data_IF_800876663042
#
_entry.id   IF_800876663042
#
_cell.length_a   1.000
_cell.length_b   1.000
_cell.length_c   1.000
_cell.angle_alpha   90.00
_cell.angle_beta   90.00
_cell.angle_gamma   90.00
#
_symmetry.space_group_name_H-M   'P 1'
#
loop_
_entity.id
_entity.type
_entity.pdbx_description
1 polymer ?
#
# COMPACT_ATOMS: atom_id res chain seq x y z
N UNK A 1 14.43 -18.49 -50.15
CA UNK A 1 13.97 -18.03 -49.65
C UNK A 1 14.29 -18.36 -48.01
N UNK A 2 14.65 -17.06 -47.52
CA UNK A 2 15.56 -17.05 -46.08
C UNK A 2 14.23 -17.09 -45.00
N UNK A 3 14.26 -18.69 -44.53
CA UNK A 3 13.83 -19.06 -42.82
C UNK A 3 14.22 -18.11 -41.94
N UNK A 4 14.00 -16.88 -41.43
CA UNK A 4 14.55 -16.94 -40.10
C UNK A 4 13.16 -16.97 -39.34
N UNK A 5 13.07 -17.61 -37.78
CA UNK A 5 12.52 -17.70 -37.06
C UNK A 5 12.00 -16.47 -36.63
N UNK A 6 10.56 -16.13 -36.52
CA UNK A 6 9.85 -15.06 -36.05
C UNK A 6 10.40 -14.54 -34.45
N UNK A 7 10.88 -13.30 -34.23
CA UNK A 7 11.06 -12.78 -32.94
C UNK A 7 10.01 -12.35 -31.99
N UNK A 8 9.66 -12.98 -31.00
CA UNK A 8 8.43 -12.61 -30.12
C UNK A 8 9.19 -11.84 -29.18
N UNK A 9 9.43 -10.62 -29.29
CA UNK A 9 9.54 -9.67 -28.11
C UNK A 9 8.19 -9.08 -28.13
N UNK A 10 7.83 -9.21 -26.63
CA UNK A 10 6.62 -8.70 -25.88
C UNK A 10 7.31 -7.49 -25.37
N UNK A 11 6.33 -6.47 -26.66
CA UNK A 11 6.44 -4.96 -26.33
C UNK A 11 6.03 -4.71 -24.91
N UNK A 12 6.68 -3.91 -24.27
CA UNK A 12 6.77 -3.23 -22.88
C UNK A 12 5.49 -2.33 -22.69
N UNK A 13 4.31 -2.81 -22.40
CA UNK A 13 3.69 -2.30 -22.45
C UNK A 13 3.74 -1.15 -21.01
N UNK A 14 3.21 0.51 -21.65
CA UNK A 14 3.19 1.35 -20.31
C UNK A 14 2.21 1.06 -19.19
N UNK A 15 2.19 0.99 -18.18
CA UNK A 15 1.44 0.86 -17.19
C UNK A 15 0.60 2.60 -16.99
N UNK A 16 -1.07 2.20 -17.38
CA UNK A 16 -1.42 3.15 -16.81
C UNK A 16 -1.41 3.97 -15.77
N UNK A 17 -0.65 3.29 -14.45
CA UNK A 17 -0.05 3.80 -13.21
C UNK A 17 1.34 4.60 -13.39
N UNK A 18 1.84 4.16 -14.29
CA UNK A 18 3.51 4.98 -14.69
C UNK A 18 3.36 6.97 -14.24
N UNK A 19 2.13 7.47 -14.97
CA UNK A 19 1.87 8.99 -14.76
C UNK A 19 1.78 9.46 -13.07
N UNK A 20 1.35 8.30 -12.48
CA UNK A 20 0.59 8.28 -10.99
C UNK A 20 1.97 7.91 -9.83
N UNK A 21 2.90 7.48 -10.36
CA UNK A 21 3.69 6.79 -9.22
C UNK A 21 4.44 8.01 -8.52
N UNK A 22 4.95 8.82 -8.94
CA UNK A 22 5.47 9.94 -7.85
C UNK A 22 4.54 10.50 -6.84
N UNK A 23 3.25 10.84 -7.31
CA UNK A 23 2.27 11.00 -6.25
C UNK A 23 2.09 10.04 -5.40
N UNK A 24 1.82 8.81 -5.75
CA UNK A 24 1.59 7.72 -5.20
C UNK A 24 2.90 7.44 -3.86
N UNK A 25 4.09 7.49 -4.03
CA UNK A 25 4.87 7.15 -3.53
C UNK A 25 5.26 8.81 -2.47
N UNK A 26 4.52 10.05 -3.02
CA UNK A 26 4.93 11.03 -1.99
C UNK A 26 3.61 10.83 -0.67
N UNK A 27 2.33 9.99 -0.96
CA UNK A 27 1.30 10.39 -0.64
C UNK A 27 1.52 9.20 0.49
N UNK A 28 2.39 8.32 0.36
CA UNK A 28 3.05 6.91 1.20
C UNK A 28 3.83 7.82 2.18
N UNK A 29 4.73 8.37 1.40
CA UNK A 29 5.95 8.81 2.17
C UNK A 29 5.70 9.76 3.59
N UNK A 30 4.58 10.75 3.10
CA UNK A 30 4.59 11.83 4.01
C UNK A 30 3.15 11.47 5.27
N UNK A 31 2.29 10.70 4.70
CA UNK A 31 0.97 10.21 5.50
C UNK A 31 0.52 8.81 5.58
N UNK A 32 1.67 7.95 5.10
CA UNK A 32 1.47 6.09 5.28
C UNK A 32 -0.07 5.90 4.95
N UNK A 33 -0.84 6.26 3.61
CA UNK A 33 -2.33 6.25 3.60
C UNK A 33 -2.31 4.88 3.05
N UNK A 34 -3.95 4.19 3.15
CA UNK A 34 -4.48 3.87 2.23
C UNK A 34 -4.35 3.31 1.33
N UNK A 35 -4.04 1.86 0.57
CA UNK A 35 -4.24 2.23 -1.31
C UNK A 35 -5.74 2.09 -1.57
N UNK A 36 -6.40 2.69 -0.68
CA UNK A 36 -8.00 2.76 -1.16
C UNK A 36 -7.75 4.29 -0.95
N UNK A 37 -7.41 4.92 0.17
CA UNK A 37 -7.69 6.82 -0.04
C UNK A 37 -6.66 6.82 -0.98
N UNK A 38 -5.49 6.49 -1.74
CA UNK A 38 -4.80 7.13 -2.79
C UNK A 38 -5.32 6.71 -3.95
N UNK A 39 -6.15 5.70 -4.52
CA UNK A 39 -7.10 5.37 -5.33
C UNK A 39 -8.11 6.17 -5.34
N UNK A 40 -8.71 7.05 -4.04
CA UNK A 40 -9.83 8.25 -4.25
C UNK A 40 -9.01 9.35 -4.69
N UNK A 41 -8.16 9.63 -4.51
CA UNK A 41 -7.43 10.77 -4.89
C UNK A 41 -6.92 10.77 -6.11
N UNK A 42 -6.47 9.82 -6.86
CA UNK A 42 -6.09 9.65 -8.14
C UNK A 42 -6.95 9.06 -9.11
N UNK A 43 -7.78 8.88 -8.62
CA UNK A 43 -9.36 8.71 -9.54
C UNK A 43 -9.67 10.57 -9.89
N UNK A 44 -9.97 11.21 -8.80
CA UNK A 44 -10.25 12.87 -8.82
C UNK A 44 -9.32 13.37 -9.86
N UNK A 45 -8.03 13.21 -9.95
CA UNK A 45 -7.04 13.40 -11.05
C UNK A 45 -7.11 12.80 -12.07
N UNK A 46 -7.85 11.92 -12.41
CA UNK A 46 -7.97 11.41 -13.66
C UNK A 46 -7.61 9.94 -14.17
N UNK A 47 -7.36 8.95 -13.01
CA UNK A 47 -7.08 7.59 -13.25
C UNK A 47 -7.61 6.72 -13.41
N UNK A 48 -8.04 5.90 -14.68
CA UNK A 48 -8.81 5.01 -15.27
C UNK A 48 -8.28 3.63 -14.87
N UNK A 49 -7.22 3.38 -14.11
CA UNK A 49 -6.82 2.43 -14.30
C UNK A 49 -7.41 1.42 -12.79
N UNK A 50 -6.72 -0.01 -12.85
CA UNK A 50 -7.60 -0.68 -11.65
C UNK A 50 -6.95 -0.53 -10.41
N UNK A 51 -7.56 -0.97 -9.50
CA UNK A 51 -6.89 -1.16 -8.28
C UNK A 51 -5.97 -1.95 -7.98
N UNK A 52 -5.84 -3.69 -8.35
CA UNK A 52 -5.09 -4.00 -8.01
C UNK A 52 -3.80 -4.12 -8.40
N UNK A 53 -3.82 -2.78 -9.42
CA UNK A 53 -2.39 -2.52 -9.95
C UNK A 53 -1.97 -1.54 -8.85
N UNK A 54 -2.24 -1.09 -8.30
CA UNK A 54 -2.48 0.36 -7.62
C UNK A 54 -2.23 -0.57 -6.43
N UNK A 55 -2.52 -1.43 -5.73
CA UNK A 55 -2.64 -2.06 -4.53
C UNK A 55 -1.04 -2.55 -4.37
N UNK A 56 -0.64 -3.46 -5.45
CA UNK A 56 0.38 -3.96 -5.46
C UNK A 56 1.78 -3.18 -5.54
N UNK A 57 1.58 -1.85 -6.19
CA UNK A 57 2.64 -1.10 -6.32
C UNK A 57 2.67 -0.11 -4.87
N UNK A 58 1.88 0.16 -4.55
CA UNK A 58 2.04 0.26 -2.81
C UNK A 58 2.39 -0.67 -1.85
N UNK A 59 2.17 -1.95 -2.55
CA UNK A 59 2.73 -3.05 -1.34
C UNK A 59 4.31 -3.09 -1.70
N UNK A 60 4.97 -2.83 -2.61
CA UNK A 60 6.30 -2.76 -3.38
C UNK A 60 6.79 -1.69 -2.27
N UNK A 61 6.32 -0.25 -2.39
CA UNK A 61 6.69 0.66 -1.69
C UNK A 61 6.95 0.99 -0.38
N UNK A 62 5.90 -0.70 0.47
CA UNK A 62 5.87 -0.38 1.89
C UNK A 62 6.99 -1.58 2.25
N UNK A 63 7.19 -2.33 1.32
CA UNK A 63 8.23 -3.71 1.49
C UNK A 63 9.77 -3.44 1.81
N UNK A 64 10.34 -2.03 1.00
CA UNK A 64 11.13 -1.42 0.99
C UNK A 64 11.51 -0.87 2.28
N UNK A 65 10.38 -0.57 3.13
CA UNK A 65 10.45 0.59 4.54
C UNK A 65 11.13 -0.50 5.99
N UNK A 66 12.02 0.19 6.55
CA UNK A 66 12.69 -0.67 7.30
C UNK A 66 11.22 -0.60 8.46
N UNK A 67 11.47 -2.07 9.18
CA UNK A 67 10.14 -1.88 10.22
C UNK A 67 10.94 -1.12 11.70
N UNK A 68 10.71 -0.45 12.18
CA UNK A 68 11.29 0.32 12.72
C UNK A 68 10.87 -0.63 13.99
N UNK A 69 12.00 -0.86 14.94
CA UNK A 69 11.62 -2.11 16.49
C UNK A 69 11.21 -0.70 17.25
N UNK A 70 9.94 -1.71 18.08
CA UNK A 70 8.72 -0.17 18.66
C UNK A 70 9.44 -1.10 19.91
N UNK A 71 10.40 0.19 20.39
CA UNK A 71 11.03 -0.19 22.17
C UNK A 71 9.49 -0.41 22.94
N UNK A 72 9.41 -1.36 23.42
CA UNK A 72 9.20 -2.09 24.41
C UNK A 72 9.57 -0.97 25.71
N UNK A 73 8.80 -0.26 25.92
CA UNK A 73 8.76 0.18 27.76
C UNK A 73 8.25 -0.65 28.51
N UNK A 74 8.77 -1.24 29.54
CA UNK A 74 8.28 -2.27 30.52
C UNK A 74 7.87 -0.93 32.11
N UNK A 75 7.06 -1.02 32.82
CA UNK A 75 6.85 -0.16 33.83
C UNK A 75 7.14 -1.38 35.03
N UNK A 76 7.50 -0.93 35.91
CA UNK A 76 7.72 -1.44 37.29
C UNK A 76 6.63 -2.29 37.72
N UNK A 77 6.39 -3.36 38.53
CA UNK A 77 4.95 -3.29 39.29
C UNK A 77 4.12 -2.43 39.98
N UNK A 78 3.13 -2.31 40.06
CA UNK A 78 1.86 -1.79 40.51
C UNK A 78 2.36 0.25 40.32
N UNK A 79 3.14 0.39 39.19
CA UNK A 79 2.87 1.51 38.14
C UNK A 79 2.16 1.84 36.72
N UNK A 80 1.70 0.22 36.29
CA UNK A 80 0.82 0.46 34.99
C UNK A 80 -0.31 -1.02 35.80
N UNK A 81 -1.67 -0.13 35.22
CA UNK A 81 -2.75 -1.34 35.41
C UNK A 81 -2.85 -1.71 33.57
N UNK A 82 -3.31 -2.52 33.21
CA UNK A 82 -3.99 -2.97 31.95
C UNK A 82 -5.33 -2.98 32.42
N UNK A 83 -6.74 -2.48 31.51
CA UNK A 83 -7.88 -2.64 31.87
C UNK A 83 -8.30 -2.79 30.25
N UNK A 84 -9.09 -3.76 30.13
CA UNK A 84 -9.70 -4.36 28.89
C UNK A 84 -11.22 -4.30 29.17
N UNK A 85 -11.77 -3.40 28.10
CA UNK A 85 -13.32 -3.43 28.63
C UNK A 85 -13.56 -4.43 27.26
N UNK A 86 -14.70 -5.00 28.29
CA UNK A 86 -15.55 -5.93 27.35
C UNK A 86 -17.24 -5.83 27.84
N UNK A 87 -17.77 -5.54 26.64
CA UNK A 87 -19.24 -4.61 26.91
C UNK A 87 -20.01 -6.37 25.98
N UNK A 88 -20.79 -6.95 26.64
CA UNK A 88 -21.80 -7.51 26.20
C UNK A 88 -22.64 -7.33 25.97
N UNK A 89 -23.59 -7.45 24.99
CA UNK A 89 -24.49 -6.84 24.79
C UNK A 89 -26.15 -7.87 25.74
N UNK A 90 -27.33 -6.93 25.93
CA UNK A 90 -28.38 -7.46 27.00
C UNK A 90 -28.92 -8.54 25.75
N UNK A 91 -29.40 -9.73 25.80
CA UNK A 91 -30.28 -10.54 25.05
C UNK A 91 -31.22 -10.49 25.70
N UNK A 92 -32.70 -9.82 25.07
CA UNK A 92 -33.84 -10.25 25.40
C UNK A 92 -34.33 -11.26 25.32
#
# INVERSE_FOLDING_TARGET
KSRRPPEYGRKKRISKLEGFKPYIKERIDRYNLSAVRIMEEIKKKGYTGGYTILKDYCSTLRKDRPINAVIRFETEPGRQAQVDFGEFGYID
#
